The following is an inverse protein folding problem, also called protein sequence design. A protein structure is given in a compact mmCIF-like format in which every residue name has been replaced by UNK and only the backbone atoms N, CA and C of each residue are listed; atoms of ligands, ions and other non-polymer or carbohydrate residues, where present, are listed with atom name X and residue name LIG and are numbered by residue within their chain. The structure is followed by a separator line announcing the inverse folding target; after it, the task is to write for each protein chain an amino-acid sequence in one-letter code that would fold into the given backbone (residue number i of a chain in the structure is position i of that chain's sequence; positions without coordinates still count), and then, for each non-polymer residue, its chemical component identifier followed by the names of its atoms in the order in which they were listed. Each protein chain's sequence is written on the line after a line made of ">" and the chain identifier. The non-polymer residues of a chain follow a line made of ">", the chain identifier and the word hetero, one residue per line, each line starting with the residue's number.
data_IF_783957044187
#
_entry.id   IF_783957044187
#
_cell.length_a   1.000
_cell.length_b   1.000
_cell.length_c   1.000
_cell.angle_alpha   90.00
_cell.angle_beta   90.00
_cell.angle_gamma   90.00
#
_symmetry.space_group_name_H-M   'P 1'
#
loop_
_entity.id
_entity.type
_entity.pdbx_description
1 polymer ?
#
# COMPACT_ATOMS: atom_id res chain seq x y z
N UNK A 1 -15.90 9.43 -13.20
CA UNK A 1 -16.71 9.83 -11.86
C UNK A 1 -16.41 11.13 -11.02
N UNK A 2 -16.38 12.10 -10.99
CA UNK A 2 -15.89 13.32 -9.83
C UNK A 2 -16.65 12.86 -8.61
N UNK A 3 -15.76 11.88 -7.66
CA UNK A 3 -16.00 11.87 -6.12
C UNK A 3 -15.72 13.08 -5.57
N UNK A 4 -16.56 14.09 -5.07
CA UNK A 4 -16.24 15.33 -4.14
C UNK A 4 -15.26 15.12 -3.16
N UNK A 5 -14.27 15.73 -3.43
CA UNK A 5 -13.13 16.28 -2.81
C UNK A 5 -13.80 16.00 -1.57
N UNK A 6 -13.54 15.41 -0.58
CA UNK A 6 -13.89 15.63 0.86
C UNK A 6 -13.43 16.56 1.58
N UNK A 7 -14.06 17.47 2.03
CA UNK A 7 -13.70 18.82 2.69
C UNK A 7 -12.84 18.10 4.27
N UNK A 8 -12.01 17.71 3.51
CA UNK A 8 -10.79 17.19 4.84
C UNK A 8 -10.11 18.45 5.26
N UNK A 9 -9.94 18.44 6.90
CA UNK A 9 -9.22 19.49 7.27
C UNK A 9 -7.91 19.07 7.10
N UNK A 10 -6.81 20.60 7.11
CA UNK A 10 -5.69 20.35 6.47
C UNK A 10 -4.60 19.05 7.52
N UNK A 11 -4.80 19.17 8.73
CA UNK A 11 -4.33 18.09 9.79
C UNK A 11 -5.05 16.81 9.19
N UNK A 12 -6.22 16.78 8.91
CA UNK A 12 -6.70 15.26 8.28
C UNK A 12 -5.83 14.79 7.41
N UNK A 13 -5.65 15.78 5.77
CA UNK A 13 -4.29 15.59 4.96
C UNK A 13 -3.18 15.29 5.61
N UNK A 14 -2.27 15.91 6.27
CA UNK A 14 -1.33 15.50 6.79
C UNK A 14 -1.03 14.61 7.41
N UNK A 15 -1.81 13.99 8.62
CA UNK A 15 -1.83 12.85 9.04
C UNK A 15 -2.09 11.80 8.33
N UNK A 16 -2.97 11.70 7.22
CA UNK A 16 -3.22 10.58 6.18
C UNK A 16 -2.24 10.09 5.20
N UNK A 17 -1.38 11.60 4.85
CA UNK A 17 -0.79 11.22 4.63
C UNK A 17 1.23 10.37 4.93
N UNK A 18 1.13 11.32 6.06
CA UNK A 18 1.97 10.52 7.10
C UNK A 18 1.96 8.96 7.30
N UNK A 19 0.84 8.41 7.60
CA UNK A 19 0.47 7.76 7.91
C UNK A 19 0.76 6.49 6.49
N UNK A 20 0.47 6.77 5.25
CA UNK A 20 0.60 6.22 4.17
C UNK A 20 2.21 6.12 3.89
N UNK A 21 2.69 7.19 4.11
CA UNK A 21 4.06 7.03 3.74
C UNK A 21 4.84 6.36 4.50
N UNK A 22 4.77 6.05 5.67
CA UNK A 22 5.30 4.85 6.57
C UNK A 22 5.16 3.82 6.16
N UNK A 23 3.69 3.45 5.20
CA UNK A 23 3.44 2.21 4.60
C UNK A 23 4.10 2.20 3.44
N UNK A 24 5.23 3.06 2.94
CA UNK A 24 5.60 2.75 1.77
C UNK A 24 7.39 2.97 1.90
N UNK A 25 8.09 2.19 0.60
CA UNK A 25 9.70 2.21 0.95
C UNK A 25 10.08 1.18 1.80
N UNK A 26 11.70 1.10 2.06
CA UNK A 26 11.96 -0.02 2.97
C UNK A 26 11.33 -0.16 3.72
N UNK A 27 10.98 0.82 4.56
CA UNK A 27 9.80 -0.27 5.70
C UNK A 27 8.84 -0.51 5.78
N UNK A 28 7.72 -0.02 5.08
CA UNK A 28 7.15 -0.76 4.40
C UNK A 28 7.21 -2.03 3.68
N UNK A 29 8.13 -2.21 3.08
CA UNK A 29 8.46 -3.59 2.31
C UNK A 29 8.95 -4.53 3.66
N UNK A 30 9.37 -4.48 4.68
CA UNK A 30 10.14 -4.92 5.80
C UNK A 30 8.94 -5.45 6.25
N UNK A 31 7.73 -4.37 6.87
CA UNK A 31 6.34 -4.28 7.61
C UNK A 31 5.12 -5.28 7.20
N UNK A 32 5.72 -5.20 5.63
CA UNK A 32 4.31 -6.00 4.98
C UNK A 32 5.10 -8.10 4.96
N UNK A 33 6.24 -8.09 4.59
CA UNK A 33 6.90 -9.72 4.87
C UNK A 33 6.76 -10.02 6.51
N UNK A 34 7.26 -8.67 7.86
CA UNK A 34 7.06 -9.84 9.10
C UNK A 34 5.43 -9.74 9.17
N UNK A 35 4.63 -8.80 8.43
CA UNK A 35 2.90 -9.52 8.50
C UNK A 35 2.97 -10.69 8.15
N UNK A 36 3.41 -10.92 7.13
CA UNK A 36 3.04 -11.95 6.23
C UNK A 36 4.13 -13.23 6.89
N UNK A 37 4.77 -13.23 7.78
CA UNK A 37 5.24 -14.15 8.27
C UNK A 37 4.96 -14.45 9.55
N UNK A 38 4.52 -13.81 10.07
CA UNK A 38 3.29 -13.75 11.46
C UNK A 38 2.29 -14.71 11.19
N UNK A 39 1.75 -14.67 9.81
CA UNK A 39 0.32 -15.08 9.43
C UNK A 39 0.83 -16.43 8.59
N UNK A 40 2.24 -17.02 8.37
CA UNK A 40 2.89 -18.03 7.76
C UNK A 40 2.61 -17.69 6.50
N UNK A 41 2.65 -16.70 5.86
CA UNK A 41 1.94 -16.29 4.69
C UNK A 41 3.19 -16.84 3.69
N UNK A 42 3.09 -17.32 2.63
CA UNK A 42 4.27 -17.46 1.42
C UNK A 42 4.68 -15.98 1.10
N UNK A 43 6.43 -15.69 0.97
CA UNK A 43 6.77 -14.90 0.13
C UNK A 43 6.27 -14.06 -0.97
N UNK A 44 6.38 -15.48 -2.11
CA UNK A 44 5.93 -15.31 -3.25
C UNK A 44 5.47 -16.85 -3.92
N UNK A 45 4.20 -16.83 -4.63
CA UNK A 45 4.27 -18.06 -5.68
C UNK A 45 4.05 -17.25 -7.16
N UNK A 46 4.53 -17.83 -7.70
CA UNK A 46 4.01 -17.48 -9.13
C UNK A 46 3.04 -17.99 -9.57
N UNK A 47 2.36 -19.06 -9.43
CA UNK A 47 1.00 -19.79 -9.97
C UNK A 47 -0.68 -18.54 -8.80
N UNK A 48 -0.26 -18.11 -7.82
CA UNK A 48 -0.55 -17.43 -7.03
C UNK A 48 -0.69 -15.65 -7.82
N UNK A 49 -1.46 -15.06 -8.32
CA UNK A 49 -1.51 -14.13 -9.27
C UNK A 49 -1.66 -13.35 -8.57
N UNK A 50 -1.79 -11.89 -8.48
CA UNK A 50 -2.13 -11.01 -7.58
C UNK A 50 -3.72 -10.40 -8.09
N UNK A 51 -4.66 -10.19 -7.09
CA UNK A 51 -6.05 -9.87 -7.99
C UNK A 51 -6.22 -8.16 -8.23
N UNK A 52 -6.59 -8.00 -8.76
CA UNK A 52 -6.66 -6.32 -8.96
C UNK A 52 -8.08 -5.62 -8.34
N UNK A 53 -8.78 -6.21 -7.88
CA UNK A 53 -10.23 -6.43 -7.03
C UNK A 53 -10.25 -7.03 -6.31
N UNK A 54 -10.06 -6.69 -5.13
CA UNK A 54 -10.13 -7.99 -3.73
C UNK A 54 -10.97 -6.84 -2.89
N UNK A 55 -12.40 -7.31 -2.54
CA UNK A 55 -13.09 -6.97 -1.25
C UNK A 55 -12.95 -7.20 -0.25
N UNK A 56 -12.84 -5.82 0.90
CA UNK A 56 -12.26 -5.89 2.15
C UNK A 56 -12.05 -7.29 2.89
N UNK A 57 -13.41 -8.38 2.54
CA UNK A 57 -14.23 -9.37 3.21
C UNK A 57 -12.80 -10.86 3.00
N UNK A 58 -12.55 -10.36 0.92
CA UNK A 58 -11.91 -11.48 0.55
C UNK A 58 -10.64 -10.93 0.91
N UNK A 59 -9.91 -9.70 1.18
CA UNK A 59 -8.58 -9.36 1.79
C UNK A 59 -8.33 -10.27 3.18
N UNK A 60 -9.67 -10.39 4.05
CA UNK A 60 -9.22 -10.60 5.30
C UNK A 60 -9.00 -12.21 5.59
N UNK A 61 -9.61 -12.66 4.66
CA UNK A 61 -9.46 -14.66 4.56
C UNK A 61 -8.53 -14.71 3.43
N UNK A 62 -7.95 -14.23 2.84
CA UNK A 62 -7.26 -14.38 1.69
C UNK A 62 -5.47 -15.22 1.96
N UNK A 63 -4.82 -15.89 1.88
CA UNK A 63 -3.38 -16.44 2.23
C UNK A 63 -3.03 -16.41 0.89
N UNK A 64 -2.95 -15.12 0.49
CA UNK A 64 -2.12 -14.96 -0.78
C UNK A 64 -0.66 -14.52 -0.28
N UNK A 65 0.31 -14.39 -1.32
CA UNK A 65 1.71 -14.25 -0.84
C UNK A 65 1.89 -13.14 -0.31
N UNK A 66 2.94 -13.17 0.61
CA UNK A 66 2.99 -11.34 0.75
C UNK A 66 3.41 -10.53 -0.36
N UNK A 67 4.10 -10.85 -1.28
CA UNK A 67 4.31 -9.88 -2.54
C UNK A 67 2.96 -9.32 -2.83
N UNK A 68 1.62 -9.75 -3.12
CA UNK A 68 0.66 -9.54 -3.91
C UNK A 68 0.17 -8.74 -2.72
N UNK A 69 0.74 -8.10 -2.21
CA UNK A 69 -0.16 -7.07 -1.15
C UNK A 69 0.47 -5.87 -2.01
N UNK A 70 1.68 -6.25 -2.50
CA UNK A 70 2.66 -4.79 -3.05
C UNK A 70 1.68 -4.63 -4.10
N UNK A 71 1.15 -5.46 -5.00
CA UNK A 71 0.56 -4.89 -6.06
C UNK A 71 -1.35 -4.54 -6.11
N UNK A 72 -1.84 -5.04 -4.83
CA UNK A 72 -2.96 -4.67 -4.58
C UNK A 72 -2.98 -3.24 -4.09
N UNK A 73 -1.83 -3.29 -2.84
CA UNK A 73 -2.41 -1.52 -2.33
C UNK A 73 -1.34 -0.77 -2.30
N UNK A 74 0.12 -1.40 -1.57
CA UNK A 74 1.76 -0.52 -1.67
C UNK A 74 1.50 0.54 -2.61
N UNK A 75 1.61 -0.15 -4.19
CA UNK A 75 1.91 0.22 -5.61
C UNK A 75 0.87 1.69 -5.62
N UNK A 76 -0.55 1.48 -5.66
CA UNK A 76 -1.57 2.65 -5.42
C UNK A 76 -1.40 3.62 -4.11
N UNK A 77 -0.72 3.67 -3.24
CA UNK A 77 -0.40 4.91 -2.57
C UNK A 77 -0.21 6.01 -2.57
N UNK A 78 0.84 5.91 -3.77
CA UNK A 78 1.68 7.21 -4.08
C UNK A 78 0.81 8.16 -4.87
N UNK A 79 -0.42 7.70 -5.19
CA UNK A 79 -1.67 8.34 -6.12
C UNK A 79 -2.68 8.75 -5.37
N UNK A 80 -3.14 8.71 -4.37
CA UNK A 80 -3.97 8.80 -2.82
C UNK A 80 -3.79 10.19 -2.10
N UNK A 81 -1.97 10.53 -2.43
CA UNK A 81 -2.06 11.28 -1.27
C UNK A 81 -2.22 12.49 -1.22
N UNK A 82 -2.55 13.03 -0.56
CA UNK A 82 -3.62 14.52 -0.66
C UNK A 82 -2.15 15.64 -0.67
N UNK A 83 -1.48 15.64 0.06
CA UNK A 83 -1.02 16.99 0.14
C UNK A 83 0.36 17.13 -0.86
N UNK A 84 1.02 18.32 -1.52
CA UNK A 84 2.10 18.62 -2.37
C UNK A 84 3.54 17.35 -2.05
N UNK A 85 3.61 17.76 -1.25
CA UNK A 85 5.09 17.29 -0.37
C UNK A 85 4.35 15.91 -0.06
N UNK A 86 3.23 14.82 0.32
CA UNK A 86 2.97 13.71 0.32
C UNK A 86 3.27 13.25 -0.41
N UNK A 87 3.03 14.02 -1.91
CA UNK A 87 3.35 13.05 -3.25
C UNK A 87 4.55 13.34 -3.93
N UNK A 88 5.36 14.41 -3.58
CA UNK A 88 6.72 14.33 -3.84
C UNK A 88 7.44 13.19 -3.10
N UNK A 89 7.19 13.13 -1.64
CA UNK A 89 7.82 11.90 -0.69
C UNK A 89 7.42 10.30 -0.99
N UNK A 90 6.09 10.33 -1.46
CA UNK A 90 5.43 8.76 -2.27
C UNK A 90 6.17 8.69 -3.01
N UNK A 91 6.80 9.40 -3.96
CA UNK A 91 7.10 8.93 -5.79
C UNK A 91 8.50 8.53 -5.28
N UNK A 92 9.46 9.28 -4.13
CA UNK A 92 10.62 8.91 -3.80
C UNK A 92 10.52 7.22 -3.13
N UNK A 93 9.70 7.45 -2.37
CA UNK A 93 9.40 6.33 -1.38
C UNK A 93 9.00 4.58 -2.31
N UNK A 94 8.56 5.05 -3.67
CA UNK A 94 7.74 4.07 -4.28
C UNK A 94 8.55 3.56 -5.45
N UNK A 95 10.11 4.10 -5.35
CA UNK A 95 10.93 3.53 -6.32
C UNK A 95 11.56 2.60 -5.57
N UNK A 96 11.80 2.62 -4.92
CA UNK A 96 11.89 1.39 -3.68
C UNK A 96 11.21 0.09 -3.71
N UNK A 97 9.82 0.02 -4.50
CA UNK A 97 9.07 -0.46 -4.34
C UNK A 97 8.93 -1.22 -5.91
N UNK A 98 9.50 -0.61 -6.87
CA UNK A 98 9.79 -0.92 -8.30
C UNK A 98 10.54 -1.97 -8.88
N UNK A 99 11.81 -2.47 -7.48
CA UNK A 99 12.64 -3.44 -7.62
C UNK A 99 12.35 -4.83 -7.14
N UNK A 100 10.97 -4.46 -6.86
CA UNK A 100 10.25 -5.96 -6.33
C UNK A 100 9.48 -7.06 -7.31
#
# INVERSE_FOLDING_TARGET
>A
KNSAIPTLSKELMAVTDADRLDAMGAIGIARAFTYGGFFNRLIYDPAIKPSKSITKEEYKTTEAPSINHFYEKLLKLKDMMYTKLGRKMAKRRHRFLNFI
#
